data_IF_065105109103
#
_entry.id   IF_065105109103
#
_cell.length_a   1.000
_cell.length_b   1.000
_cell.length_c   1.000
_cell.angle_alpha   90.00
_cell.angle_beta   90.00
_cell.angle_gamma   90.00
#
_symmetry.space_group_name_H-M   'P 1'
#
loop_
_entity.id
_entity.type
_entity.pdbx_description
1 polymer ?
#
# COMPACT_ATOMS: atom_id res chain seq x y z
N UNK A 1 -37.64 -60.98 20.94
CA UNK A 1 -36.73 -59.67 21.29
C UNK A 1 -36.26 -58.72 20.24
N UNK A 2 -36.39 -58.14 19.86
CA UNK A 2 -36.00 -57.16 18.83
C UNK A 2 -34.46 -56.58 19.56
N UNK A 3 -33.18 -56.44 18.43
CA UNK A 3 -31.79 -56.02 18.77
C UNK A 3 -32.07 -54.16 18.59
N UNK A 4 -31.60 -53.58 19.79
CA UNK A 4 -31.77 -52.06 19.57
C UNK A 4 -30.45 -52.12 18.74
N UNK A 5 -31.19 -51.27 17.31
CA UNK A 5 -30.57 -50.23 16.48
C UNK A 5 -29.37 -49.54 17.22
N UNK A 6 -28.40 -49.17 16.60
CA UNK A 6 -27.28 -48.30 17.32
C UNK A 6 -28.13 -46.64 16.56
N UNK A 7 -28.58 -45.69 17.78
CA UNK A 7 -28.46 -44.35 17.70
C UNK A 7 -27.32 -44.00 17.14
N UNK A 8 -27.03 -43.23 15.84
CA UNK A 8 -25.89 -42.71 15.65
C UNK A 8 -26.42 -41.03 15.79
N UNK A 9 -25.99 -40.59 17.16
CA UNK A 9 -25.87 -39.55 17.54
C UNK A 9 -24.47 -38.36 16.73
N UNK A 10 -25.16 -37.68 15.31
CA UNK A 10 -24.43 -36.95 14.73
C UNK A 10 -24.35 -35.66 15.84
N UNK A 11 -23.25 -35.80 16.16
CA UNK A 11 -22.64 -35.04 16.90
C UNK A 11 -22.89 -33.92 15.51
N UNK A 12 -23.20 -32.51 16.54
CA UNK A 12 -23.61 -31.35 15.12
C UNK A 12 -22.13 -30.68 15.45
N UNK A 13 -21.07 -30.71 15.24
CA UNK A 13 -19.44 -30.40 15.36
C UNK A 13 -19.73 -28.71 14.68
N UNK A 14 -20.42 -27.82 16.33
CA UNK A 14 -20.08 -26.31 16.28
C UNK A 14 -19.41 -25.74 14.98
N UNK A 15 -20.16 -25.47 13.60
CA UNK A 15 -19.33 -24.75 12.71
C UNK A 15 -18.78 -23.20 13.49
N UNK A 16 -16.83 -23.62 13.75
CA UNK A 16 -16.67 -21.95 13.88
C UNK A 16 -16.54 -21.67 13.19
N UNK A 17 -17.24 -19.57 12.98
CA UNK A 17 -17.10 -19.33 11.71
C UNK A 17 -15.52 -18.55 11.44
N UNK A 18 -15.27 -18.49 10.12
CA UNK A 18 -13.76 -18.26 9.75
C UNK A 18 -13.85 -17.37 8.88
N UNK A 19 -12.52 -16.90 8.39
CA UNK A 19 -12.21 -15.72 7.08
C UNK A 19 -12.69 -16.40 5.52
N UNK A 20 -12.90 -17.83 5.51
CA UNK A 20 -12.98 -18.46 4.24
C UNK A 20 -13.86 -19.36 4.16
N UNK A 21 -14.89 -19.65 5.25
CA UNK A 21 -15.66 -20.86 5.97
C UNK A 21 -15.08 -21.93 5.93
N UNK A 22 -16.05 -23.22 5.14
CA UNK A 22 -15.53 -23.87 5.38
C UNK A 22 -14.26 -24.55 4.71
N UNK A 23 -13.15 -23.94 3.82
CA UNK A 23 -12.27 -24.02 3.43
C UNK A 23 -11.11 -23.52 4.26
N UNK A 24 -11.11 -23.17 5.47
CA UNK A 24 -10.33 -22.57 6.70
C UNK A 24 -9.42 -23.63 7.00
N UNK A 25 -9.99 -24.89 7.27
CA UNK A 25 -9.38 -26.51 7.60
C UNK A 25 -8.63 -26.81 7.17
N UNK A 26 -8.93 -26.65 5.38
CA UNK A 26 -7.95 -27.04 4.12
C UNK A 26 -7.27 -26.11 4.40
N UNK A 27 -6.89 -24.95 4.19
CA UNK A 27 -6.15 -23.89 3.88
C UNK A 27 -5.07 -23.72 4.94
N UNK A 28 -5.44 -24.17 6.43
CA UNK A 28 -4.80 -24.22 7.60
C UNK A 28 -4.00 -25.37 7.46
N UNK A 29 -4.35 -26.50 6.83
CA UNK A 29 -3.10 -27.74 6.50
C UNK A 29 -2.29 -27.57 5.95
N UNK A 30 -2.08 -26.69 5.18
CA UNK A 30 -1.13 -26.31 4.27
C UNK A 30 -0.06 -25.62 4.68
N UNK A 31 -0.16 -25.38 6.06
CA UNK A 31 1.25 -24.40 6.34
C UNK A 31 1.62 -25.38 7.30
N UNK A 32 3.33 -25.47 7.82
CA UNK A 32 3.46 -25.94 8.55
C UNK A 32 3.29 -24.97 9.88
N UNK A 33 3.19 -25.74 11.26
CA UNK A 33 3.09 -24.85 12.35
C UNK A 33 4.71 -23.91 12.67
N UNK A 34 5.27 -24.04 11.87
CA UNK A 34 6.30 -22.51 12.10
C UNK A 34 6.60 -22.51 10.70
N UNK A 35 7.13 -21.31 10.08
CA UNK A 35 7.56 -20.94 9.26
C UNK A 35 9.31 -21.20 8.73
N UNK A 36 9.43 -21.83 7.90
CA UNK A 36 10.85 -22.58 7.45
C UNK A 36 12.07 -21.18 7.47
N UNK A 37 11.58 -19.93 7.62
CA UNK A 37 12.57 -18.55 7.26
C UNK A 37 12.36 -18.42 8.78
N UNK A 38 11.54 -17.97 9.44
CA UNK A 38 11.10 -17.73 10.68
C UNK A 38 12.44 -17.81 11.39
N UNK A 39 12.79 -16.57 11.74
CA UNK A 39 14.13 -16.68 12.77
C UNK A 39 13.96 -17.08 14.02
N UNK A 40 12.68 -17.70 14.74
CA UNK A 40 13.00 -18.13 15.86
C UNK A 40 12.87 -19.35 15.97
N UNK A 41 13.34 -20.22 14.77
CA UNK A 41 13.16 -21.45 14.47
C UNK A 41 14.40 -21.77 14.78
N UNK A 42 14.82 -23.09 15.45
CA UNK A 42 15.66 -23.62 16.29
C UNK A 42 17.13 -24.58 14.80
N UNK A 43 16.16 -24.08 13.69
CA UNK A 43 17.14 -24.29 12.62
C UNK A 43 18.26 -23.31 12.35
N UNK A 44 18.17 -21.92 13.19
CA UNK A 44 19.14 -20.76 12.52
C UNK A 44 20.01 -20.43 14.16
N UNK A 45 20.76 -20.86 14.22
CA UNK A 45 21.57 -20.03 15.71
C UNK A 45 22.53 -19.31 14.99
N UNK A 46 22.23 -18.80 13.53
CA UNK A 46 23.68 -17.62 13.46
C UNK A 46 22.46 -16.56 12.73
N UNK A 47 22.50 -14.97 13.03
CA UNK A 47 21.87 -14.63 12.57
C UNK A 47 21.96 -13.73 10.83
N UNK A 48 23.45 -13.96 10.94
CA UNK A 48 24.16 -13.95 9.44
C UNK A 48 23.57 -14.86 8.56
N UNK A 49 24.04 -15.84 8.92
CA UNK A 49 23.04 -17.03 7.71
C UNK A 49 21.72 -16.96 7.59
N UNK A 50 21.19 -16.87 8.61
CA UNK A 50 19.33 -16.83 8.20
C UNK A 50 19.29 -15.74 7.44
N UNK A 51 20.05 -14.21 7.67
CA UNK A 51 19.90 -13.00 6.98
C UNK A 51 19.76 -13.41 4.99
N UNK A 52 21.23 -14.13 5.25
CA UNK A 52 21.43 -14.65 3.65
C UNK A 52 20.35 -15.53 3.42
N UNK A 53 19.82 -16.67 3.73
CA UNK A 53 18.54 -17.41 3.66
C UNK A 53 17.30 -17.08 3.23
N UNK A 54 17.28 -16.07 4.34
CA UNK A 54 15.56 -15.72 4.40
C UNK A 54 15.45 -14.39 3.27
N UNK A 55 16.36 -13.44 2.92
CA UNK A 55 16.78 -12.83 1.70
C UNK A 55 16.69 -13.36 0.35
N UNK A 56 17.20 -14.61 0.31
CA UNK A 56 17.31 -15.39 -1.23
C UNK A 56 16.18 -15.51 -1.45
N UNK A 57 15.07 -15.78 -0.50
CA UNK A 57 13.97 -16.93 -0.75
C UNK A 57 12.76 -15.44 -0.39
N UNK A 58 12.81 -14.42 -0.22
CA UNK A 58 11.97 -13.56 -0.56
C UNK A 58 12.52 -12.72 -1.98
N UNK A 59 13.90 -12.74 -2.21
CA UNK A 59 13.88 -12.31 -3.73
C UNK A 59 13.49 -13.59 -4.61
N UNK A 60 13.07 -14.79 -4.42
CA UNK A 60 12.80 -16.07 -4.77
C UNK A 60 11.47 -15.35 -5.53
N UNK A 61 10.52 -15.41 -4.44
CA UNK A 61 8.84 -15.33 -4.25
C UNK A 61 8.72 -13.59 -4.73
N UNK A 62 9.36 -12.10 -4.52
CA UNK A 62 9.13 -11.28 -4.41
C UNK A 62 8.23 -10.88 -6.04
N UNK A 63 8.70 -11.65 -7.02
CA UNK A 63 8.10 -11.88 -8.22
C UNK A 63 8.21 -10.64 -8.89
N UNK A 64 9.18 -9.81 -8.84
CA UNK A 64 9.21 -8.35 -8.98
C UNK A 64 9.29 -8.37 -10.53
N UNK A 65 8.53 -7.19 -10.91
CA UNK A 65 8.41 -6.96 -12.60
C UNK A 65 9.79 -6.25 -12.76
N UNK A 66 10.31 -6.46 -14.40
CA UNK A 66 11.30 -5.62 -14.49
C UNK A 66 10.86 -4.22 -14.66
N UNK A 67 11.68 -3.37 -13.69
CA UNK A 67 11.39 -1.64 -13.71
C UNK A 67 12.43 -0.76 -14.49
N UNK A 68 12.81 -1.46 -15.59
CA UNK A 68 13.87 -0.59 -16.60
C UNK A 68 14.68 0.12 -15.68
N UNK A 69 15.43 -0.24 -14.83
CA UNK A 69 16.85 0.60 -13.98
C UNK A 69 15.95 1.91 -13.37
N UNK A 70 17.29 2.64 -13.14
CA UNK A 70 16.46 3.76 -12.18
C UNK A 70 15.94 4.67 -13.39
N UNK A 71 15.02 5.43 -12.62
CA UNK A 71 14.01 6.19 -13.80
C UNK A 71 14.68 7.67 -13.88
N UNK A 72 14.27 8.18 -14.89
CA UNK A 72 14.76 9.87 -15.24
C UNK A 72 13.94 10.32 -14.36
N UNK A 73 14.29 11.20 -12.66
CA UNK A 73 13.64 11.81 -11.94
C UNK A 73 13.06 13.24 -12.83
N UNK A 74 12.44 13.64 -12.63
CA UNK A 74 11.94 15.20 -13.20
C UNK A 74 11.13 16.44 -11.91
N UNK A 75 12.27 17.52 -11.72
CA UNK A 75 11.52 18.21 -10.92
C UNK A 75 9.85 19.14 -11.61
N UNK A 76 9.21 19.31 -11.11
CA UNK A 76 8.16 19.85 -11.98
C UNK A 76 7.42 21.69 -11.12
N UNK A 77 8.05 21.29 -10.10
CA UNK A 77 7.95 22.54 -9.51
C UNK A 77 8.55 22.53 -7.98
N UNK A 78 9.34 24.08 -8.19
CA UNK A 78 10.27 24.28 -6.37
C UNK A 78 9.80 25.84 -5.98
N UNK A 79 9.14 25.47 -4.56
CA UNK A 79 9.20 26.33 -3.66
C UNK A 79 9.57 26.19 -1.96
N UNK A 80 9.23 27.24 -1.78
CA UNK A 80 9.41 26.98 -0.06
C UNK A 80 7.98 27.39 0.47
N UNK A 81 7.95 26.60 1.83
CA UNK A 81 6.43 26.27 2.58
C UNK A 81 6.65 26.12 3.69
N UNK A 82 6.67 27.33 4.67
CA UNK A 82 6.39 26.48 6.22
C UNK A 82 7.43 26.53 6.70
N UNK A 83 8.32 27.13 6.06
CA UNK A 83 10.20 26.81 6.95
C UNK A 83 10.31 25.20 6.03
N UNK A 84 9.96 24.83 4.85
CA UNK A 84 10.41 23.74 4.47
C UNK A 84 10.89 24.59 3.00
N UNK A 85 12.13 23.74 1.99
CA UNK A 85 12.15 23.93 0.72
C UNK A 85 11.41 22.08 0.29
N UNK A 86 10.49 22.75 -1.24
CA UNK A 86 9.55 21.43 -1.41
C UNK A 86 10.03 21.60 -2.72
N UNK A 87 9.59 20.17 -3.21
CA UNK A 87 9.95 20.15 -4.65
C UNK A 87 9.24 18.94 -5.02
N UNK A 88 8.02 19.51 -5.90
CA UNK A 88 7.48 18.50 -6.58
C UNK A 88 8.44 17.59 -8.01
N UNK A 89 7.97 16.36 -7.66
CA UNK A 89 9.22 15.36 -8.90
C UNK A 89 7.91 14.85 -9.32
N UNK A 90 8.20 14.08 -10.25
CA UNK A 90 7.68 13.10 -11.01
C UNK A 90 8.85 11.98 -11.87
N UNK A 91 8.48 11.10 -12.33
CA UNK A 91 9.14 9.98 -12.92
C UNK A 91 8.24 8.84 -13.66
N UNK A 92 8.85 8.29 -14.81
CA UNK A 92 7.99 6.95 -14.99
C UNK A 92 8.68 6.31 -14.75
N UNK A 93 7.86 5.09 -14.57
CA UNK A 93 8.13 3.38 -14.77
C UNK A 93 7.24 2.54 -16.10
N UNK A 94 8.25 1.86 -16.37
CA UNK A 94 7.77 0.99 -17.45
C UNK A 94 6.39 0.66 -17.51
N UNK A 95 5.48 0.97 -16.21
CA UNK A 95 3.98 0.29 -15.98
C UNK A 95 3.64 1.40 -15.26
N UNK A 96 2.33 1.00 -15.77
CA UNK A 96 1.12 2.83 -15.43
C UNK A 96 1.60 3.73 -15.17
N UNK A 97 0.43 4.79 -14.65
CA UNK A 97 0.57 6.13 -14.58
C UNK A 97 1.86 6.58 -14.28
N UNK A 98 2.52 7.59 -14.78
CA UNK A 98 3.22 8.52 -14.25
C UNK A 98 3.57 8.61 -12.59
N UNK A 99 4.23 8.38 -11.93
CA UNK A 99 4.66 8.47 -10.23
C UNK A 99 5.15 10.11 -10.04
N UNK A 100 4.06 10.79 -9.23
CA UNK A 100 4.30 12.02 -8.74
C UNK A 100 4.75 11.89 -7.27
N UNK A 101 5.79 12.74 -6.40
CA UNK A 101 5.76 12.88 -5.35
C UNK A 101 6.51 14.47 -4.89
N UNK A 102 6.44 14.50 -3.80
CA UNK A 102 6.92 15.35 -2.96
C UNK A 102 8.30 15.29 -1.95
N UNK A 103 9.10 16.02 -2.79
CA UNK A 103 10.49 16.10 -1.73
C UNK A 103 10.28 16.97 -1.02
N UNK A 104 10.72 17.26 0.46
CA UNK A 104 10.88 17.90 1.58
C UNK A 104 12.00 17.78 2.29
N UNK A 105 12.93 19.04 2.53
CA UNK A 105 13.91 19.40 3.36
C UNK A 105 14.17 21.02 4.11
N UNK A 106 14.53 21.07 5.44
CA UNK A 106 14.64 22.47 5.93
C UNK A 106 14.89 23.20 4.32
N UNK A 107 14.24 24.67 5.21
CA UNK A 107 14.69 25.88 4.06
C UNK A 107 15.96 26.02 4.27
N UNK A 108 16.82 26.28 3.02
CA UNK A 108 18.15 27.25 3.66
C UNK A 108 19.53 25.91 3.63
N UNK A 109 18.78 24.44 3.96
CA UNK A 109 19.70 23.37 4.65
C UNK A 109 20.92 23.08 3.42
N UNK A 110 21.65 23.31 3.81
CA UNK A 110 23.31 22.88 2.53
C UNK A 110 24.00 21.78 3.50
N UNK A 111 24.81 20.91 1.94
CA UNK A 111 25.34 19.76 2.60
C UNK A 111 24.36 18.43 2.55
N UNK A 112 24.71 17.28 3.07
CA UNK A 112 24.06 16.23 2.84
C UNK A 112 23.05 16.14 4.28
N UNK A 113 21.68 15.39 4.03
CA UNK A 113 21.21 15.40 4.99
C UNK A 113 20.68 13.37 5.18
N UNK A 114 20.25 12.92 6.47
CA UNK A 114 19.71 11.94 6.30
C UNK A 114 18.56 11.87 5.05
N UNK A 115 18.61 10.60 4.65
CA UNK A 115 17.30 11.05 3.69
C UNK A 115 16.28 9.67 4.23
N UNK A 116 14.88 9.73 3.87
CA UNK A 116 13.65 9.13 4.34
C UNK A 116 13.04 9.10 3.00
N UNK A 117 12.71 7.66 3.13
CA UNK A 117 11.23 7.31 1.88
C UNK A 117 10.21 7.07 2.99
N UNK A 118 8.96 8.26 2.83
CA UNK A 118 8.22 8.60 3.78
C UNK A 118 7.21 7.57 2.55
N UNK A 119 6.56 6.04 3.39
CA UNK A 119 5.23 6.04 2.45
C UNK A 119 3.88 6.04 3.74
N UNK A 120 2.86 6.63 2.73
CA UNK A 120 1.63 6.53 3.14
C UNK A 120 1.04 5.24 3.78
N UNK A 121 -0.13 5.16 4.60
CA UNK A 121 -1.24 4.11 4.99
C UNK A 121 -2.10 3.38 3.58
N UNK A 122 -2.37 2.52 3.35
CA UNK A 122 -3.42 2.07 2.55
C UNK A 122 -4.89 2.96 2.88
N UNK A 123 -5.18 2.79 4.48
CA UNK A 123 -6.39 3.84 4.97
C UNK A 123 -7.94 3.50 4.53
N UNK A 124 -8.35 2.95 3.12
CA UNK A 124 -9.20 2.90 2.39
C UNK A 124 -9.28 4.07 1.48
N UNK A 125 -7.94 5.06 1.51
CA UNK A 125 -7.91 6.42 0.28
C UNK A 125 -7.04 5.91 -0.65
N UNK A 126 -7.59 5.53 -1.64
CA UNK A 126 -6.42 5.46 -2.83
C UNK A 126 -6.14 6.45 -3.79
N UNK A 127 -7.50 7.30 -3.61
CA UNK A 127 -7.62 8.62 -4.88
C UNK A 127 -6.12 9.61 -4.35
N UNK A 128 -5.62 9.72 -3.21
CA UNK A 128 -4.82 10.21 -2.77
C UNK A 128 -3.42 9.07 -2.11
N UNK A 129 -1.99 9.74 -2.68
CA UNK A 129 -1.19 9.00 -1.97
C UNK A 129 -0.14 9.41 -1.06
N UNK A 130 0.96 10.33 -1.78
CA UNK A 130 2.02 11.03 -0.47
C UNK A 130 1.29 12.38 -0.17
N UNK A 131 0.76 12.82 -1.14
CA UNK A 131 -0.15 14.15 -0.12
C UNK A 131 -1.35 14.39 1.21
N UNK A 132 -1.30 12.55 1.42
CA UNK A 132 -1.79 12.29 2.75
C UNK A 132 -1.02 12.63 3.86
N UNK A 133 0.65 12.34 3.55
CA UNK A 133 1.37 12.48 4.75
C UNK A 133 2.63 13.77 4.59
N UNK A 134 2.31 14.57 3.87
CA UNK A 134 2.79 16.08 3.19
C UNK A 134 1.55 17.04 3.58
N UNK A 135 2.13 18.20 3.57
CA UNK A 135 1.57 19.18 3.55
C UNK A 135 2.47 20.75 2.36
N UNK A 136 2.07 21.27 1.35
CA UNK A 136 2.59 21.91 0.43
C UNK A 136 1.63 23.19 0.20
N UNK A 137 0.59 23.38 0.97
CA UNK A 137 0.13 24.74 0.70
C UNK A 137 -1.01 25.14 2.27
N UNK A 138 -1.16 26.05 2.35
CA UNK A 138 -2.12 26.69 3.11
C UNK A 138 -3.45 26.28 3.52
N UNK A 139 -3.87 25.57 2.30
CA UNK A 139 -5.58 25.13 1.92
C UNK A 139 -4.95 23.82 1.31
N UNK A 140 -4.87 23.06 1.86
CA UNK A 140 -4.90 21.09 1.95
C UNK A 140 -6.44 20.71 1.59
N UNK A 141 -6.46 20.02 0.93
CA UNK A 141 -7.77 18.94 0.76
C UNK A 141 -8.61 18.59 1.99
N UNK A 142 -10.19 19.16 2.10
CA UNK A 142 -10.76 18.67 3.37
C UNK A 142 -10.67 17.42 3.42
N UNK A 143 -10.64 16.51 2.42
CA UNK A 143 -10.35 14.65 2.39
C UNK A 143 -9.01 14.47 3.03
N UNK A 144 -8.04 15.17 2.87
CA UNK A 144 -6.50 14.76 3.37
C UNK A 144 -6.67 15.69 4.73
N UNK A 145 -6.75 16.89 5.38
CA UNK A 145 -7.28 17.01 6.37
C UNK A 145 -8.07 15.85 7.55
N UNK A 146 -9.14 15.66 6.99
CA UNK A 146 -9.86 14.09 8.16
C UNK A 146 -9.00 13.41 7.91
N UNK A 147 -8.34 12.85 7.08
CA UNK A 147 -7.60 11.24 6.90
C UNK A 147 -5.96 11.70 7.98
N UNK A 148 -5.61 12.78 7.88
CA UNK A 148 -4.69 13.24 8.59
C UNK A 148 -5.38 13.13 10.46
N UNK A 149 -6.44 14.09 10.38
CA UNK A 149 -6.89 13.94 11.58
C UNK A 149 -6.97 12.34 11.96
N UNK A 150 -7.80 11.68 11.51
CA UNK A 150 -7.93 9.91 11.76
C UNK A 150 -6.82 9.43 12.02
N UNK A 151 -5.74 9.44 10.86
CA UNK A 151 -4.99 8.45 10.62
C UNK A 151 -3.72 8.40 11.28
N UNK A 152 -3.20 10.09 11.36
CA UNK A 152 -1.79 10.22 11.35
C UNK A 152 -1.95 11.50 12.72
N UNK A 153 -2.93 11.42 14.23
CA UNK A 153 -3.10 12.20 14.81
C UNK A 153 -3.32 13.71 14.25
N UNK A 154 -3.65 14.19 12.86
CA UNK A 154 -3.51 15.56 12.29
C UNK A 154 -2.71 16.02 12.00
N UNK A 155 -1.12 15.29 11.76
CA UNK A 155 0.22 15.80 11.87
C UNK A 155 0.49 15.22 9.87
N UNK A 156 0.93 16.40 9.16
CA UNK A 156 1.55 15.56 7.85
C UNK A 156 3.09 15.41 8.19
N UNK A 157 2.97 14.02 8.59
CA UNK A 157 4.38 14.03 9.33
C UNK A 157 5.60 13.79 8.65
N UNK A 158 5.64 13.83 7.41
CA UNK A 158 6.76 13.91 6.16
C UNK A 158 7.57 15.61 6.81
N UNK A 159 6.20 16.55 6.54
CA UNK A 159 6.84 17.87 6.58
C UNK A 159 7.33 18.11 7.96
N UNK A 160 6.84 17.03 9.50
CA UNK A 160 7.09 16.97 10.43
C UNK A 160 8.77 16.70 10.52
N UNK A 161 8.93 15.54 9.67
CA UNK A 161 10.37 14.69 9.92
C UNK A 161 11.24 15.83 9.05
N UNK A 162 10.97 16.54 8.37
CA UNK A 162 11.99 17.53 7.36
C UNK A 162 12.31 18.41 8.34
N UNK A 163 11.32 19.24 9.16
CA UNK A 163 11.80 20.08 9.94
C UNK A 163 12.46 19.85 11.33
N UNK A 164 12.71 18.08 11.24
CA UNK A 164 13.76 18.41 12.24
C UNK A 164 15.29 17.84 11.59
N UNK A 165 15.24 18.18 9.99
CA UNK A 165 16.57 18.10 9.54
C UNK A 165 16.80 16.76 8.44
N UNK A 166 15.65 16.04 7.94
CA UNK A 166 16.03 14.91 7.15
C UNK A 166 15.10 15.42 5.80
N UNK A 167 16.20 15.08 4.76
CA UNK A 167 15.39 14.65 3.30
C UNK A 167 14.45 14.01 3.32
N UNK A 168 13.16 14.14 3.32
CA UNK A 168 12.11 13.64 2.90
C UNK A 168 11.10 13.28 1.77
N UNK A 169 11.57 12.53 1.07
CA UNK A 169 10.42 11.77 -0.18
C UNK A 169 9.03 10.91 0.01
N UNK A 170 8.62 11.84 -0.02
CA UNK A 170 6.72 11.13 0.11
C UNK A 170 6.55 11.03 -1.53
N UNK A 171 5.99 9.98 -2.05
CA UNK A 171 5.71 9.80 -3.58
C UNK A 171 4.42 8.92 -3.15
N UNK A 172 3.69 9.27 -4.57
CA UNK A 172 2.78 8.27 -4.82
C UNK A 172 2.48 6.55 -5.00
N UNK A 173 1.86 5.68 -4.50
CA UNK A 173 2.76 4.45 -4.21
C UNK A 173 1.64 3.38 -5.13
N UNK A 174 1.72 2.14 -5.49
CA UNK A 174 1.49 1.49 -6.73
C UNK A 174 -0.14 1.63 -6.17
N UNK A 175 -1.22 1.90 -7.61
CA UNK A 175 -2.69 2.17 -7.40
C UNK A 175 -2.89 2.93 -6.28
N UNK A 176 -2.24 4.26 -6.51
CA UNK A 176 -2.72 5.51 -5.44
C UNK A 176 -2.42 6.61 -6.16
N UNK A 177 -2.92 8.25 -5.73
CA UNK A 177 -2.58 9.15 -6.08
C UNK A 177 -2.43 9.08 -7.45
N UNK A 178 -1.46 9.79 -8.09
CA UNK A 178 -1.01 9.96 -9.55
C UNK A 178 -0.76 8.39 -10.12
N UNK A 179 -0.44 7.45 -9.22
CA UNK A 179 -0.78 6.10 -10.04
C UNK A 179 -2.17 5.15 -9.36
N UNK A 180 -3.10 6.11 -9.27
CA UNK A 180 -4.53 5.55 -9.43
C UNK A 180 -5.09 4.39 -10.59
N UNK A 181 -5.45 3.82 -10.52
CA UNK A 181 -6.16 3.35 -11.71
C UNK A 181 -7.54 4.48 -12.12
N UNK A 182 -7.36 4.58 -13.25
CA UNK A 182 -8.03 5.15 -14.00
C UNK A 182 -9.85 4.68 -14.33
N UNK A 183 -10.84 5.02 -13.79
CA UNK A 183 -12.09 3.96 -14.36
C UNK A 183 -12.21 4.11 -15.53
N UNK A 184 -11.95 4.69 -16.45
CA UNK A 184 -11.86 5.12 -17.49
C UNK A 184 -10.89 4.06 -18.90
N UNK A 185 -10.12 3.93 -17.71
CA UNK A 185 -9.25 2.59 -18.41
C UNK A 185 -9.87 1.03 -18.31
N UNK A 186 -10.98 0.89 -17.56
CA UNK A 186 -11.32 -0.35 -17.17
C UNK A 186 -12.50 -1.08 -17.72
N UNK A 187 -12.53 -1.86 -18.43
CA UNK A 187 -13.67 -2.51 -19.19
C UNK A 187 -15.02 -2.12 -17.84
N UNK A 188 -15.83 -1.97 -19.12
CA UNK A 188 -17.58 -1.75 -18.53
C UNK A 188 -17.96 -2.91 -17.22
N UNK A 189 -18.15 -4.28 -17.64
CA UNK A 189 -18.23 -5.36 -16.46
C UNK A 189 -17.62 -5.59 -15.30
N UNK A 190 -16.37 -4.12 -15.09
CA UNK A 190 -15.52 -4.30 -13.85
C UNK A 190 -15.50 -2.86 -13.33
N UNK A 191 -15.64 -1.81 -14.63
CA UNK A 191 -15.57 -0.51 -13.91
C UNK A 191 -17.39 -0.20 -13.65
N UNK A 192 -17.72 -0.82 -13.87
CA UNK A 192 -19.80 -0.93 -13.06
C UNK A 192 -20.50 0.65 -13.31
N UNK A 193 -20.10 1.22 -14.29
CA UNK A 193 -20.56 2.86 -14.47
C UNK A 193 -19.90 3.77 -13.60
N UNK A 194 -17.95 3.54 -12.78
CA UNK A 194 -17.47 3.99 -11.84
C UNK A 194 -17.12 5.21 -13.41
N UNK A 195 -16.23 6.53 -12.49
CA UNK A 195 -15.98 7.39 -12.99
C UNK A 195 -14.86 8.17 -12.60
N UNK A 196 -13.94 8.73 -12.72
CA UNK A 196 -13.37 9.36 -12.10
C UNK A 196 -13.75 10.82 -12.13
N UNK A 197 -14.50 11.47 -11.06
CA UNK A 197 -15.81 12.67 -10.74
C UNK A 197 -14.31 13.91 -10.21
N UNK A 198 -15.10 14.59 -9.77
CA UNK A 198 -14.54 16.03 -9.64
C UNK A 198 -13.49 15.49 -8.40
N UNK A 199 -11.96 15.84 -8.56
CA UNK A 199 -10.75 16.24 -7.67
C UNK A 199 -11.18 17.13 -6.07
N UNK A 200 -11.95 18.18 -6.67
CA UNK A 200 -12.34 18.62 -5.22
C UNK A 200 -13.52 18.05 -4.65
N UNK A 201 -14.61 17.36 -4.97
CA UNK A 201 -15.80 17.04 -4.54
C UNK A 201 -15.58 15.85 -3.43
N UNK A 202 -15.46 15.26 -2.12
CA UNK A 202 -15.29 14.54 -1.54
C UNK A 202 -16.14 13.51 -2.05
N UNK A 203 -17.19 13.79 -2.38
CA UNK A 203 -18.29 12.74 -2.69
C UNK A 203 -17.79 11.49 -3.96
N UNK A 204 -17.18 12.45 -4.87
CA UNK A 204 -16.46 11.72 -5.66
C UNK A 204 -15.51 10.85 -5.34
N UNK A 205 -14.69 11.77 -4.91
CA UNK A 205 -13.62 11.13 -4.03
C UNK A 205 -13.83 9.79 -3.57
N UNK A 206 -14.65 9.60 -2.64
CA UNK A 206 -15.16 8.75 -1.69
C UNK A 206 -15.76 7.37 -2.71
N UNK A 207 -16.79 7.71 -3.87
CA UNK A 207 -17.16 6.54 -4.57
C UNK A 207 -16.07 6.23 -5.54
N UNK A 208 -14.87 6.94 -5.99
CA UNK A 208 -13.93 6.20 -6.10
C UNK A 208 -13.00 5.10 -5.17
N UNK A 209 -12.41 5.84 -3.65
CA UNK A 209 -11.96 4.79 -2.93
C UNK A 209 -12.87 3.60 -3.18
N UNK A 210 -14.38 3.53 -2.97
CA UNK A 210 -15.27 2.73 -2.60
C UNK A 210 -15.28 1.78 -4.05
N UNK A 211 -15.14 2.08 -5.41
CA UNK A 211 -14.85 1.40 -6.18
C UNK A 211 -13.23 0.68 -6.59
N UNK A 212 -12.24 1.54 -6.09
CA UNK A 212 -11.08 1.35 -6.18
C UNK A 212 -10.75 -0.28 -5.27
N UNK A 213 -11.23 -0.50 -4.21
CA UNK A 213 -11.72 -1.10 -2.88
C UNK A 213 -11.78 -2.73 -3.38
N UNK A 214 -13.24 -2.13 -4.71
CA UNK A 214 -13.70 -3.43 -4.83
C UNK A 214 -13.03 -4.00 -6.13
N UNK A 215 -12.38 -3.43 -6.68
CA UNK A 215 -11.50 -3.50 -7.69
C UNK A 215 -9.85 -4.09 -7.26
N UNK A 216 -9.88 -4.60 -6.25
CA UNK A 216 -8.54 -4.83 -5.78
C UNK A 216 -8.08 -6.02 -5.90
N UNK A 217 -8.96 -6.94 -5.44
CA UNK A 217 -9.31 -8.34 -6.00
C UNK A 217 -8.93 -8.75 -7.44
N UNK A 218 -9.56 -7.98 -8.02
CA UNK A 218 -9.22 -8.08 -9.60
C UNK A 218 -7.77 -8.07 -10.34
N UNK A 219 -7.09 -6.72 -9.49
CA UNK A 219 -5.57 -6.51 -9.70
C UNK A 219 -4.85 -7.06 -9.14
N UNK A 220 -5.11 -7.76 -7.73
CA UNK A 220 -4.27 -8.83 -7.17
C UNK A 220 -4.12 -10.31 -8.29
N UNK A 221 -5.27 -10.69 -8.52
CA UNK A 221 -5.60 -12.08 -8.55
C UNK A 221 -4.68 -11.90 -10.37
N UNK A 222 -4.85 -11.02 -11.09
CA UNK A 222 -4.65 -10.87 -12.64
C UNK A 222 -3.32 -10.85 -11.89
N UNK A 223 -1.94 -10.09 -11.24
CA UNK A 223 -0.90 -9.96 -11.36
C UNK A 223 -0.22 -11.10 -10.54
N UNK A 224 -1.04 -11.73 -9.98
CA UNK A 224 -0.64 -13.22 -9.17
C UNK A 224 -0.73 -14.22 -10.16
N UNK A 225 -1.52 -14.55 -11.54
CA UNK A 225 -1.90 -14.96 -12.94
C UNK A 225 -0.47 -14.66 -13.64
N UNK A 226 -0.38 -13.45 -13.66
CA UNK A 226 0.99 -13.20 -14.71
C UNK A 226 2.03 -12.90 -14.22
N UNK A 227 2.36 -13.98 -13.01
CA UNK A 227 3.33 -14.25 -11.98
C UNK A 227 4.23 -12.91 -11.45
N UNK A 228 3.40 -12.06 -11.12
CA UNK A 228 4.04 -11.27 -10.36
C UNK A 228 3.69 -10.56 -9.13
#
# INVERSE_FOLDING_TARGET
MPSPTPSTSESTATVIPSTIGVYSGWAAALLPDMPAYSWRSPAYTDIDAWRAAARAQLQARLAQPDTGGVPQVRVDDQFEYDGLHVERLSWQLPYGPRTEAIFLKPAGARGPLPGVVALHDHGGQKYFGGIKISQTSATPHPVVMDHQARSYTGIPWANALAKRGYAVLAHDTFTFGSRRVHPEDVIEPVRNGAADGDPADPDSIAAYNRWAANHEHIMAKTLFSAGT
#
